data_IF_914975196450
#
_entry.id   IF_914975196450
#
_cell.length_a   1.000
_cell.length_b   1.000
_cell.length_c   1.000
_cell.angle_alpha   90.00
_cell.angle_beta   90.00
_cell.angle_gamma   90.00
#
_symmetry.space_group_name_H-M   'P 1'
#
loop_
_entity.id
_entity.type
_entity.pdbx_description
1 polymer ?
#
# COMPACT_ATOMS: atom_id res chain seq x y z
N UNK A 1 19.23 77.03 -44.18
CA UNK A 1 19.97 75.65 -43.59
C UNK A 1 18.98 75.43 -42.93
N UNK A 2 17.92 74.14 -43.26
CA UNK A 2 17.01 73.38 -42.42
C UNK A 2 17.56 72.34 -42.07
N UNK A 3 17.88 72.19 -40.43
CA UNK A 3 18.38 70.67 -39.72
C UNK A 3 17.14 69.88 -39.66
N UNK A 4 16.93 68.83 -39.83
CA UNK A 4 16.08 67.98 -40.03
C UNK A 4 16.61 67.00 -38.83
N UNK A 5 16.06 67.21 -37.81
CA UNK A 5 16.18 66.03 -36.80
C UNK A 5 15.83 64.59 -37.00
N UNK A 6 15.88 63.59 -37.27
CA UNK A 6 15.69 62.90 -37.11
C UNK A 6 15.54 61.96 -36.12
N UNK A 7 14.35 61.64 -35.53
CA UNK A 7 14.03 61.31 -34.28
C UNK A 7 14.25 59.83 -34.52
N UNK A 8 14.96 58.73 -34.02
CA UNK A 8 15.04 57.38 -34.44
C UNK A 8 14.20 57.22 -32.97
N UNK A 9 12.98 56.48 -33.53
CA UNK A 9 12.00 55.77 -32.22
C UNK A 9 13.01 54.15 -32.34
N UNK A 10 13.88 53.78 -31.30
CA UNK A 10 14.17 52.48 -31.46
C UNK A 10 12.39 51.45 -30.52
N UNK A 11 12.41 51.35 -31.38
CA UNK A 11 11.59 50.42 -30.75
C UNK A 11 12.29 49.12 -30.09
N UNK A 12 11.46 49.13 -28.24
CA UNK A 12 12.39 47.94 -27.49
C UNK A 12 11.27 46.77 -28.21
N UNK A 13 12.01 45.29 -28.58
CA UNK A 13 11.06 44.21 -27.71
C UNK A 13 10.56 43.94 -26.92
N UNK A 14 9.08 43.89 -26.31
CA UNK A 14 9.18 43.40 -25.16
C UNK A 14 9.13 41.71 -25.33
N UNK A 15 10.26 41.42 -24.99
CA UNK A 15 10.66 40.12 -24.41
C UNK A 15 9.24 39.74 -23.16
N UNK A 16 8.55 38.72 -23.63
CA UNK A 16 7.37 38.28 -22.41
C UNK A 16 8.44 37.19 -22.44
N UNK A 17 8.50 37.43 -20.96
CA UNK A 17 9.14 35.83 -20.32
C UNK A 17 7.51 35.26 -20.16
N UNK A 18 7.58 34.30 -21.16
CA UNK A 18 6.21 33.38 -21.15
C UNK A 18 7.25 32.12 -19.51
N UNK A 19 6.46 32.71 -18.36
CA UNK A 19 7.06 31.44 -17.44
C UNK A 19 6.38 30.06 -17.78
N UNK A 20 6.72 29.44 -18.07
CA UNK A 20 6.10 28.02 -17.96
C UNK A 20 6.77 27.56 -17.23
N UNK A 21 5.27 27.46 -16.55
CA UNK A 21 5.11 26.80 -15.13
C UNK A 21 5.05 25.17 -15.71
N UNK A 22 5.85 24.68 -15.26
CA UNK A 22 6.14 23.18 -15.46
C UNK A 22 5.23 23.08 -14.00
N UNK A 23 4.08 22.38 -14.49
CA UNK A 23 3.39 21.70 -13.44
C UNK A 23 4.10 20.27 -13.55
N UNK A 24 5.31 20.04 -12.85
CA UNK A 24 5.17 18.46 -12.32
C UNK A 24 3.86 18.06 -12.24
N UNK A 25 3.50 17.38 -12.88
CA UNK A 25 1.77 16.30 -12.78
C UNK A 25 2.88 15.30 -11.59
N UNK A 26 2.68 15.53 -10.22
CA UNK A 26 3.06 14.38 -9.36
C UNK A 26 2.69 13.00 -9.94
N UNK A 27 3.42 12.03 -10.10
CA UNK A 27 2.76 10.71 -10.43
C UNK A 27 1.37 10.75 -9.83
N UNK A 28 0.95 10.09 -10.59
CA UNK A 28 -0.43 9.57 -10.23
C UNK A 28 -0.75 8.61 -8.67
N UNK A 29 -1.14 8.89 -7.66
CA UNK A 29 -1.19 8.50 -6.43
C UNK A 29 -1.33 6.98 -6.72
N UNK A 30 -2.16 6.36 -7.78
CA UNK A 30 -2.88 5.09 -8.40
C UNK A 30 -1.35 4.62 -8.47
N UNK A 31 -0.45 4.68 -9.36
CA UNK A 31 1.32 4.25 -9.26
C UNK A 31 1.80 3.89 -8.28
N UNK A 32 1.36 4.77 -6.96
CA UNK A 32 2.23 4.03 -5.77
C UNK A 32 0.70 2.96 -5.16
N UNK A 33 -0.36 3.10 -5.40
CA UNK A 33 -1.30 2.05 -4.60
C UNK A 33 -1.18 1.51 -5.43
N UNK A 34 -0.44 0.91 -6.97
CA UNK A 34 -0.15 -0.72 -7.27
C UNK A 34 0.67 -1.06 -6.54
N UNK A 35 1.96 -0.25 -6.12
CA UNK A 35 2.95 -1.00 -5.45
C UNK A 35 2.69 -0.84 -3.76
N UNK A 36 1.75 -0.48 -3.61
CA UNK A 36 0.74 -0.48 -2.14
C UNK A 36 0.48 -1.46 -2.11
N UNK A 37 0.85 -2.68 -1.32
CA UNK A 37 0.47 -4.14 -1.27
C UNK A 37 -0.50 -3.78 -0.34
N UNK A 38 -2.00 -3.74 -1.09
CA UNK A 38 -2.65 -3.83 0.21
C UNK A 38 -3.44 -5.64 0.69
N UNK A 39 -3.96 -5.24 1.84
CA UNK A 39 -4.05 -7.25 2.37
C UNK A 39 -4.68 -8.13 1.30
N UNK A 40 -6.05 -6.60 0.84
CA UNK A 40 -6.80 -7.95 -0.43
C UNK A 40 -7.40 -9.29 0.18
N UNK A 41 -8.15 -9.15 1.76
CA UNK A 41 -8.94 -9.63 2.55
C UNK A 41 -10.07 -8.87 3.00
N UNK A 42 -11.00 -9.01 2.69
CA UNK A 42 -12.29 -8.27 2.95
C UNK A 42 -12.48 -7.97 4.81
N UNK A 43 -12.83 -6.67 5.18
CA UNK A 43 -13.01 -6.45 6.44
C UNK A 43 -13.52 -7.48 7.32
N UNK A 44 -14.79 -7.69 6.84
CA UNK A 44 -15.86 -9.18 7.49
C UNK A 44 -14.99 -10.14 7.71
N UNK A 45 -13.69 -10.64 7.03
CA UNK A 45 -13.28 -12.02 7.21
C UNK A 45 -12.02 -11.96 8.09
N UNK A 46 -11.99 -10.76 8.48
CA UNK A 46 -10.22 -10.43 9.09
C UNK A 46 -11.11 -11.31 10.98
N UNK A 47 -9.83 -12.18 11.29
CA UNK A 47 -10.05 -12.53 12.79
C UNK A 47 -10.47 -11.31 13.79
N UNK A 48 -11.25 -12.03 14.95
CA UNK A 48 -11.50 -11.16 16.14
C UNK A 48 -10.44 -10.35 16.48
N UNK A 49 -10.20 -9.63 17.29
CA UNK A 49 -9.40 -9.19 18.31
C UNK A 49 -8.61 -10.39 19.15
N UNK A 50 -7.16 -10.54 19.51
CA UNK A 50 -6.55 -11.56 19.61
C UNK A 50 -6.59 -13.36 19.42
N UNK A 51 -7.38 -13.13 18.17
CA UNK A 51 -7.56 -14.42 17.57
C UNK A 51 -6.97 -14.89 16.19
N UNK A 52 -6.77 -15.57 15.42
CA UNK A 52 -5.72 -15.79 14.41
C UNK A 52 -6.32 -16.46 13.53
N UNK A 53 -6.17 -16.41 11.60
CA UNK A 53 -6.99 -16.60 10.87
C UNK A 53 -5.94 -17.33 10.21
N UNK A 54 -6.02 -18.74 9.02
CA UNK A 54 -5.32 -18.99 8.23
C UNK A 54 -6.17 -18.47 6.63
N UNK A 55 -5.68 -17.58 6.28
CA UNK A 55 -6.04 -17.44 4.65
C UNK A 55 -5.39 -18.25 3.66
N UNK A 56 -6.10 -18.63 2.72
CA UNK A 56 -5.86 -19.17 1.37
C UNK A 56 -6.01 -18.96 0.81
N UNK A 57 -4.70 -17.80 -0.26
CA UNK A 57 -4.89 -17.49 -1.38
C UNK A 57 -5.33 -18.23 -2.63
N UNK A 58 -6.38 -17.24 -3.42
CA UNK A 58 -6.58 -17.94 -4.82
C UNK A 58 -7.84 -18.94 -3.86
N UNK A 59 -8.59 -19.01 -2.75
CA UNK A 59 -9.69 -19.33 -2.17
C UNK A 59 -10.57 -18.55 -2.27
N UNK A 60 -12.48 -18.68 -2.22
CA UNK A 60 -13.02 -17.60 -1.79
C UNK A 60 -12.89 -17.09 -0.33
N UNK A 61 -13.45 -15.98 -0.10
CA UNK A 61 -13.76 -15.63 1.11
C UNK A 61 -14.66 -16.32 1.80
N UNK A 62 -15.84 -17.03 1.52
CA UNK A 62 -16.86 -17.77 2.10
C UNK A 62 -16.48 -19.23 2.14
N UNK A 63 -15.28 -19.89 1.53
CA UNK A 63 -14.55 -20.75 2.01
C UNK A 63 -12.90 -20.73 2.27
N UNK A 64 -12.75 -20.36 3.45
CA UNK A 64 -12.00 -19.65 3.71
C UNK A 64 -11.72 -20.69 5.32
N UNK A 65 -10.75 -20.80 6.06
CA UNK A 65 -10.58 -21.34 7.30
C UNK A 65 -11.61 -20.28 8.11
N UNK A 66 -12.30 -20.66 9.75
CA UNK A 66 -13.14 -19.99 10.06
C UNK A 66 -11.48 -19.59 11.65
N UNK A 67 -11.88 -18.62 12.43
CA UNK A 67 -10.83 -17.64 12.55
C UNK A 67 -10.67 -18.47 14.07
N UNK A 68 -9.76 -18.89 14.54
CA UNK A 68 -9.06 -19.71 15.98
C UNK A 68 -8.44 -19.32 16.92
N UNK A 69 -8.12 -19.56 17.78
CA UNK A 69 -7.00 -19.48 18.94
C UNK A 69 -5.68 -19.47 18.06
N UNK A 70 -4.95 -18.82 18.36
CA UNK A 70 -3.26 -18.68 17.62
C UNK A 70 -2.20 -19.67 18.42
N UNK A 71 -2.60 -20.63 19.38
CA UNK A 71 -1.42 -21.12 19.44
C UNK A 71 -1.53 -22.38 18.51
N UNK A 72 -0.30 -23.27 18.29
CA UNK A 72 -0.03 -24.16 17.44
C UNK A 72 -0.38 -23.54 15.36
N UNK A 73 -1.30 -22.72 15.34
CA UNK A 73 -1.74 -22.38 14.26
C UNK A 73 -0.94 -22.15 13.16
N UNK A 74 0.28 -22.07 13.32
CA UNK A 74 1.95 -21.99 12.56
C UNK A 74 2.12 -23.70 11.60
N UNK A 75 1.93 -24.72 12.56
CA UNK A 75 2.05 -25.59 12.37
C UNK A 75 0.51 -26.30 11.36
N UNK A 76 -0.79 -25.94 11.61
CA UNK A 76 -1.77 -25.81 10.94
C UNK A 76 -1.51 -25.44 9.59
N UNK A 77 -1.00 -24.50 9.34
CA UNK A 77 -0.66 -23.28 8.04
C UNK A 77 -0.30 -24.28 6.94
N UNK A 78 -0.98 -24.04 5.68
CA UNK A 78 0.01 -25.26 4.77
C UNK A 78 0.79 -24.11 3.93
N UNK A 79 1.36 -24.60 3.17
CA UNK A 79 2.65 -23.72 2.44
C UNK A 79 1.62 -22.84 1.47
N UNK A 80 2.55 -21.39 1.51
CA UNK A 80 1.39 -20.25 0.67
C UNK A 80 0.15 -19.71 1.16
N UNK A 81 0.19 -20.51 2.43
CA UNK A 81 -0.91 -19.84 2.86
C UNK A 81 -0.42 -18.60 3.87
N UNK A 82 -1.22 -17.74 4.40
CA UNK A 82 -1.60 -16.43 5.57
C UNK A 82 -1.87 -16.66 6.76
N UNK A 83 -1.54 -16.16 7.70
CA UNK A 83 -1.80 -16.16 9.08
C UNK A 83 -2.12 -14.98 9.45
N UNK A 84 -3.62 -14.90 9.44
CA UNK A 84 -3.90 -12.83 9.92
C UNK A 84 -4.05 -13.29 11.27
N UNK A 85 -3.56 -12.31 12.29
CA UNK A 85 -3.92 -12.17 13.62
C UNK A 85 -3.80 -10.20 13.91
N UNK A 86 -4.73 -10.66 14.41
CA UNK A 86 -5.71 -9.27 15.09
C UNK A 86 -5.13 -8.93 16.43
N UNK A 87 -4.07 -8.56 16.79
CA UNK A 87 -3.84 -7.90 18.53
C UNK A 87 -5.03 -7.32 19.16
N UNK A 88 -5.39 -7.47 20.37
CA UNK A 88 -6.48 -7.31 21.21
C UNK A 88 -5.79 -5.83 21.72
N UNK A 89 -4.10 -5.67 21.63
CA UNK A 89 -3.83 -4.64 22.06
C UNK A 89 -4.13 -2.65 20.94
N UNK A 90 -4.39 -3.57 19.86
CA UNK A 90 -4.62 -2.71 18.47
C UNK A 90 -5.58 -3.14 17.74
N UNK A 91 -7.07 -3.02 17.95
CA UNK A 91 -7.80 -3.65 16.55
C UNK A 91 -7.96 -2.77 15.58
N UNK A 92 -7.24 -2.28 15.51
CA UNK A 92 -6.96 -1.46 14.27
C UNK A 92 -5.97 -1.99 13.00
N UNK A 93 -4.67 -2.74 13.94
CA UNK A 93 -4.03 -3.87 12.90
C UNK A 93 -4.03 -4.77 12.93
N UNK A 94 -3.95 -5.35 11.43
CA UNK A 94 -3.57 -7.12 11.10
C UNK A 94 -1.86 -7.07 10.69
N UNK A 95 -1.70 -8.06 11.78
CA UNK A 95 -0.58 -8.82 11.07
C UNK A 95 -0.72 -10.03 10.48
N UNK A 96 0.17 -9.83 9.36
CA UNK A 96 0.23 -11.42 8.42
C UNK A 96 1.65 -11.77 8.42
N UNK A 97 1.02 -13.03 8.61
CA UNK A 97 2.71 -13.81 8.48
C UNK A 97 2.32 -14.52 6.68
N UNK A 98 3.32 -14.76 6.55
CA UNK A 98 3.53 -14.97 4.97
C UNK A 98 4.21 -16.58 5.35
N UNK A 99 3.41 -17.28 4.75
CA UNK A 99 3.99 -19.09 4.80
C UNK A 99 5.12 -19.54 4.13
N UNK A 100 5.90 -20.02 3.67
CA UNK A 100 6.57 -20.56 2.73
C UNK A 100 5.75 -21.10 1.97
N UNK A 101 6.29 -21.01 0.41
CA UNK A 101 5.29 -21.70 -1.14
C UNK A 101 5.43 -23.43 -1.00
N UNK A 102 6.45 -23.35 -0.09
CA UNK A 102 6.63 -25.33 -0.49
C UNK A 102 6.67 -26.17 0.85
N UNK A 103 6.50 -25.17 1.81
CA UNK A 103 7.08 -25.76 3.12
C UNK A 103 5.93 -25.15 4.02
N UNK A 104 5.05 -25.95 4.51
CA UNK A 104 3.93 -25.95 5.60
C UNK A 104 4.53 -25.24 7.12
N UNK A 105 4.11 -23.97 7.45
CA UNK A 105 4.30 -24.16 8.93
C UNK A 105 5.29 -22.82 9.03
N UNK A 106 5.97 -22.92 8.12
CA UNK A 106 7.14 -22.16 7.89
C UNK A 106 7.07 -20.74 7.51
N UNK A 107 7.35 -19.28 8.28
CA UNK A 107 7.03 -17.95 8.03
C UNK A 107 8.30 -17.69 7.72
N UNK A 108 8.05 -16.62 6.32
CA UNK A 108 9.26 -16.24 5.80
C UNK A 108 9.12 -14.42 5.89
N UNK A 109 7.86 -14.24 6.06
CA UNK A 109 7.76 -12.66 6.61
C UNK A 109 6.42 -12.75 7.05
N UNK A 110 6.55 -11.23 7.68
CA UNK A 110 5.31 -10.74 8.83
C UNK A 110 5.29 -8.89 8.10
N UNK A 111 4.39 -8.44 7.90
CA UNK A 111 3.48 -7.51 7.38
C UNK A 111 2.36 -7.12 8.32
N UNK A 112 2.39 -6.04 8.66
CA UNK A 112 1.26 -4.96 9.16
C UNK A 112 0.75 -4.02 7.93
N UNK A 113 -0.76 -4.29 8.22
CA UNK A 113 -1.93 -3.79 8.04
C UNK A 113 -2.80 -2.82 8.72
N UNK A 114 -3.36 -1.54 7.62
CA UNK A 114 -4.43 -1.25 8.79
C UNK A 114 -5.82 -2.35 8.53
N UNK A 115 -6.35 -2.62 9.48
CA UNK A 115 -7.58 -3.89 9.41
C UNK A 115 -8.90 -2.66 8.31
N UNK A 116 -9.22 -1.53 8.43
CA UNK A 116 -10.29 -1.22 8.27
C UNK A 116 -10.29 -0.83 6.53
N UNK A 117 -8.69 0.07 5.87
CA UNK A 117 -8.65 -0.13 5.06
C UNK A 117 -7.73 -0.98 3.85
N UNK A 118 -7.03 -2.25 4.70
CA UNK A 118 -6.52 -2.81 4.15
C UNK A 118 -4.68 -2.70 3.63
N UNK A 119 -4.61 -0.88 3.65
CA UNK A 119 -3.18 -0.61 3.97
C UNK A 119 -2.56 -1.10 4.77
N UNK A 120 -1.02 -1.14 3.65
CA UNK A 120 0.22 -1.62 4.03
C UNK A 120 1.09 -0.67 4.88
N UNK A 121 1.53 -0.90 6.14
CA UNK A 121 2.03 0.03 6.96
C UNK A 121 3.48 -0.41 7.47
N UNK A 122 3.66 -1.67 7.59
CA UNK A 122 5.19 -1.88 7.51
C UNK A 122 5.63 -3.07 7.40
N UNK A 123 6.45 -4.00 7.51
CA UNK A 123 7.65 -5.00 7.86
C UNK A 123 7.38 -5.28 9.24
N UNK A 124 7.55 -6.36 9.69
CA UNK A 124 7.99 -6.63 11.31
C UNK A 124 9.12 -7.37 11.30
N UNK A 125 10.25 -7.51 11.57
CA UNK A 125 11.14 -8.47 11.83
C UNK A 125 10.70 -9.57 12.64
N UNK A 126 11.37 -11.06 12.19
CA UNK A 126 11.00 -12.23 13.32
C UNK A 126 12.00 -12.25 14.10
#
# INVERSE_FOLDING_TARGET
MRLYVAVLMVALPATACASRTVVVASPPATSRANTAVTLGVPPGHLPPPGRCRIWIPGRPPGRQPRARPCNGIAAAAPAGSWILYRPSSDRRLVHVRYVHESRNGVVIRVRVFEAESGRYLRDEDQ
#
